data_IF_337489542961
#
_entry.id   IF_337489542961
#
_cell.length_a   1.000
_cell.length_b   1.000
_cell.length_c   1.000
_cell.angle_alpha   90.00
_cell.angle_beta   90.00
_cell.angle_gamma   90.00
#
_symmetry.space_group_name_H-M   'P 1'
#
loop_
_entity.id
_entity.type
_entity.pdbx_description
1 polymer ?
#
# COMPACT_ATOMS: atom_id res chain seq x y z
N UNK A 1 -24.32 -35.73 12.90
CA UNK A 1 -23.52 -35.06 12.30
C UNK A 1 -22.56 -34.53 12.92
N UNK A 2 -21.60 -35.10 13.20
CA UNK A 2 -20.47 -35.27 14.20
C UNK A 2 -19.12 -35.64 13.76
N UNK A 3 -18.66 -35.53 12.66
CA UNK A 3 -17.36 -35.44 12.61
C UNK A 3 -16.34 -34.26 12.18
N UNK A 4 -16.72 -33.03 12.97
CA UNK A 4 -15.85 -32.29 12.72
C UNK A 4 -14.97 -32.95 13.73
N UNK A 5 -13.30 -33.00 12.89
CA UNK A 5 -12.19 -32.39 12.94
C UNK A 5 -10.94 -32.86 13.86
N UNK A 6 -10.71 -33.59 13.52
CA UNK A 6 -9.78 -34.42 14.72
C UNK A 6 -8.25 -33.22 14.17
N UNK A 7 -8.25 -32.38 14.60
CA UNK A 7 -6.90 -31.64 14.09
C UNK A 7 -4.90 -31.92 14.83
N UNK A 8 -4.54 -32.71 13.77
CA UNK A 8 -3.82 -33.49 13.43
C UNK A 8 -2.51 -31.97 13.66
N UNK A 9 -1.61 -32.34 14.37
CA UNK A 9 -0.99 -30.75 14.26
C UNK A 9 -0.11 -30.58 13.11
N UNK A 10 0.07 -31.76 12.87
CA UNK A 10 1.31 -31.71 11.51
C UNK A 10 0.34 -31.29 9.87
N UNK A 11 -0.92 -31.00 10.21
CA UNK A 11 -1.89 -30.30 9.44
C UNK A 11 -1.66 -29.01 9.61
N UNK A 12 -1.68 -28.44 10.47
CA UNK A 12 -1.59 -27.09 11.05
C UNK A 12 -0.08 -26.84 10.06
N UNK A 13 1.19 -27.33 10.39
CA UNK A 13 2.33 -27.14 9.76
C UNK A 13 2.10 -27.09 8.57
N UNK A 14 1.52 -28.21 7.83
CA UNK A 14 1.40 -28.13 6.25
C UNK A 14 1.00 -26.59 5.75
N UNK A 15 -0.18 -26.75 6.49
CA UNK A 15 -1.45 -25.27 6.04
C UNK A 15 -0.58 -24.10 6.50
N UNK A 16 0.11 -23.82 6.96
CA UNK A 16 1.39 -22.63 7.90
C UNK A 16 2.20 -22.68 6.61
N UNK A 17 3.09 -23.75 6.04
CA UNK A 17 4.14 -23.58 5.05
C UNK A 17 3.39 -23.54 3.41
N UNK A 18 2.42 -23.77 3.59
CA UNK A 18 1.97 -23.27 2.28
C UNK A 18 1.33 -21.84 2.04
N UNK A 19 0.73 -21.29 3.10
CA UNK A 19 0.60 -19.80 3.26
C UNK A 19 1.68 -19.11 3.12
N UNK A 20 3.06 -19.48 3.81
CA UNK A 20 4.08 -18.93 3.58
C UNK A 20 4.82 -19.00 2.00
N UNK A 21 4.36 -19.66 1.06
CA UNK A 21 4.80 -19.84 -0.04
C UNK A 21 4.03 -19.11 -0.98
N UNK A 22 2.98 -18.42 -0.73
CA UNK A 22 2.63 -17.86 -1.12
C UNK A 22 2.54 -15.89 -0.95
N UNK A 23 3.51 -16.25 -0.26
CA UNK A 23 3.76 -14.61 -0.01
C UNK A 23 4.69 -13.63 -1.30
N UNK A 24 3.94 -12.59 -1.71
CA UNK A 24 5.11 -12.30 -3.02
C UNK A 24 6.56 -11.63 -2.59
N UNK A 25 7.38 -12.69 -3.30
CA UNK A 25 8.93 -11.94 -3.44
C UNK A 25 9.02 -10.63 -3.30
N UNK A 26 9.15 -9.27 -2.71
CA UNK A 26 9.38 -8.15 -2.58
C UNK A 26 10.31 -8.05 -3.88
N UNK A 27 10.45 -8.22 -4.96
CA UNK A 27 11.49 -7.80 -6.04
C UNK A 27 11.37 -6.25 -6.10
N UNK A 28 12.57 -5.36 -5.82
CA UNK A 28 12.77 -3.93 -5.64
C UNK A 28 12.94 -3.61 -7.07
N UNK A 29 12.22 -3.53 -7.65
CA UNK A 29 12.64 -2.78 -9.04
C UNK A 29 13.38 -1.75 -9.17
N UNK A 30 14.31 -2.06 -9.72
CA UNK A 30 15.35 -0.72 -9.67
C UNK A 30 14.86 0.43 -10.73
N UNK A 31 14.06 1.00 -10.08
CA UNK A 31 12.98 2.47 -10.62
C UNK A 31 14.34 3.63 -11.31
N UNK A 32 14.60 4.30 -12.25
CA UNK A 32 15.55 5.13 -12.38
C UNK A 32 15.32 6.06 -11.64
N UNK A 33 15.67 6.96 -11.00
CA UNK A 33 15.90 7.99 -10.28
C UNK A 33 14.93 9.06 -11.18
N UNK A 34 13.28 9.09 -11.19
CA UNK A 34 12.76 10.14 -10.56
C UNK A 34 12.73 10.77 -9.47
N UNK A 35 13.27 12.52 -9.72
CA UNK A 35 13.13 13.23 -8.62
C UNK A 35 12.86 12.76 -7.48
N UNK A 36 13.77 12.44 -6.36
CA UNK A 36 12.77 11.72 -5.28
C UNK A 36 11.50 12.57 -4.50
N UNK A 37 11.78 13.93 -4.37
CA UNK A 37 10.93 14.87 -4.38
C UNK A 37 9.16 14.73 -4.70
N UNK A 38 9.82 14.85 -6.63
CA UNK A 38 8.35 14.15 -7.42
C UNK A 38 7.96 13.32 -7.26
N UNK A 39 8.44 12.04 -6.79
CA UNK A 39 8.16 10.95 -6.53
C UNK A 39 7.47 10.54 -5.29
N UNK A 40 7.86 10.72 -4.38
CA UNK A 40 6.89 11.44 -2.84
C UNK A 40 6.02 12.18 -3.10
N UNK A 41 5.90 12.91 -3.72
CA UNK A 41 4.63 14.12 -4.19
C UNK A 41 4.00 12.96 -4.32
N UNK A 42 4.06 12.80 -5.52
CA UNK A 42 2.71 11.59 -6.27
C UNK A 42 2.74 10.91 -5.76
N UNK A 43 3.40 9.86 -5.47
CA UNK A 43 2.56 8.81 -4.13
C UNK A 43 2.19 9.23 -3.19
N UNK A 44 2.43 10.19 -2.15
CA UNK A 44 1.82 11.11 -1.15
C UNK A 44 0.28 10.93 -1.64
N UNK A 45 0.36 11.50 -3.28
CA UNK A 45 -1.15 11.89 -3.84
C UNK A 45 -2.17 11.18 -3.98
N UNK A 46 -1.89 9.75 -4.33
CA UNK A 46 -2.31 8.56 -4.54
C UNK A 46 -2.83 8.14 -3.34
N UNK A 47 -1.40 7.75 -2.23
CA UNK A 47 -1.79 7.10 -1.21
C UNK A 47 -3.00 7.88 -0.53
N UNK A 48 -2.79 9.20 -0.37
CA UNK A 48 -4.38 10.32 -0.05
C UNK A 48 -5.43 9.76 -0.61
N UNK A 49 -5.29 9.57 -2.15
CA UNK A 49 -6.99 9.11 -2.57
C UNK A 49 -6.97 7.68 -2.68
N UNK A 50 -6.40 7.16 -2.48
CA UNK A 50 -6.84 5.69 -1.73
C UNK A 50 -7.55 5.13 -0.26
N UNK A 51 -6.56 5.99 0.82
CA UNK A 51 -6.35 5.60 1.76
C UNK A 51 -7.01 6.38 3.09
N UNK A 52 -7.28 7.79 2.35
CA UNK A 52 -7.74 9.04 3.25
C UNK A 52 -9.01 8.94 3.60
N UNK A 53 -9.47 8.81 4.73
CA UNK A 53 -11.16 9.09 4.89
C UNK A 53 -11.88 9.61 4.72
N UNK A 54 -11.36 11.08 4.01
CA UNK A 54 -12.06 12.18 3.43
C UNK A 54 -11.53 13.02 2.12
N UNK A 55 -10.87 12.05 1.65
CA UNK A 55 -10.72 12.01 -0.08
C UNK A 55 -11.87 12.88 -0.80
N UNK A 56 -13.17 12.75 -0.79
CA UNK A 56 -14.24 12.87 -1.15
C UNK A 56 -14.41 14.36 -0.77
N UNK A 57 -14.09 14.73 0.01
CA UNK A 57 -13.79 16.37 0.56
C UNK A 57 -12.55 17.11 -0.33
N UNK A 58 -11.51 16.67 0.03
CA UNK A 58 -10.22 17.51 -0.60
C UNK A 58 -10.69 17.69 -1.94
N UNK A 59 -10.16 19.43 -1.39
CA UNK A 59 -9.62 20.15 -2.74
C UNK A 59 -9.27 19.83 -4.37
N UNK A 60 -9.97 20.07 -5.05
CA UNK A 60 -9.57 19.87 -6.76
C UNK A 60 -8.17 20.07 -6.63
N UNK A 61 -7.07 20.09 -6.72
CA UNK A 61 -5.44 20.64 -6.59
C UNK A 61 -5.05 19.76 -7.75
N UNK A 62 -4.28 20.89 -8.81
CA UNK A 62 -2.88 20.18 -9.70
C UNK A 62 -1.81 19.99 -9.08
N UNK A 63 -1.64 18.58 -9.08
CA UNK A 63 -0.65 17.99 -8.39
C UNK A 63 1.04 18.35 -8.81
N UNK A 64 1.19 18.97 -10.09
CA UNK A 64 1.95 19.53 -10.86
C UNK A 64 2.31 20.67 -10.12
N UNK A 65 1.62 21.37 -9.31
CA UNK A 65 1.80 23.04 -8.84
C UNK A 65 3.04 22.92 -7.51
N UNK A 66 2.69 21.82 -7.40
CA UNK A 66 4.21 21.99 -6.04
C UNK A 66 5.16 20.57 -6.04
N UNK A 67 6.36 21.37 -5.20
CA UNK A 67 7.27 20.66 -5.45
C UNK A 67 7.94 19.21 -4.64
N UNK A 68 7.04 19.66 -3.17
CA UNK A 68 6.64 18.34 -2.56
C UNK A 68 5.76 18.31 -1.91
N UNK A 69 5.78 17.02 -1.29
CA UNK A 69 4.58 16.28 -0.78
C UNK A 69 4.12 17.30 0.89
N UNK A 70 4.94 18.27 1.41
CA UNK A 70 4.49 19.29 2.34
C UNK A 70 3.90 20.17 2.01
N UNK A 71 4.13 21.22 0.63
CA UNK A 71 3.90 22.20 0.02
C UNK A 71 1.91 21.50 -0.90
N UNK A 72 1.91 20.34 -1.40
CA UNK A 72 0.90 19.75 -1.29
C UNK A 72 0.04 19.31 -0.58
N UNK A 73 0.20 19.16 0.69
CA UNK A 73 -0.47 18.80 2.14
C UNK A 73 -1.02 19.93 2.62
N UNK A 74 -0.42 21.09 2.30
CA UNK A 74 -1.02 22.51 2.64
C UNK A 74 -2.18 23.23 2.02
N UNK A 75 -1.99 22.46 0.69
CA UNK A 75 -3.04 22.88 -0.46
C UNK A 75 -4.28 22.15 -0.30
N UNK A 76 -4.04 20.69 0.38
CA UNK A 76 -5.16 20.20 0.80
C UNK A 76 -6.50 20.20 1.97
N UNK A 77 -5.41 20.98 3.02
CA UNK A 77 -5.98 20.95 3.96
C UNK A 77 -7.50 22.04 4.35
#
# INVERSE_FOLDING_TARGET
MSTLYKFNKYLLFILFGFILAFLPACEKDDVKPDDPKILARNEFYELMKEWYFWYDKMPDVDVEDYDTPEELLEALR
#
